data_IF_920238985361
#
_entry.id   IF_920238985361
#
_cell.length_a   1.000
_cell.length_b   1.000
_cell.length_c   1.000
_cell.angle_alpha   90.00
_cell.angle_beta   90.00
_cell.angle_gamma   90.00
#
_symmetry.space_group_name_H-M   'P 1'
#
loop_
_entity.id
_entity.type
_entity.pdbx_description
1 polymer ?
#
# COMPACT_ATOMS: atom_id res chain seq x y z
N UNK A 1 5.83 -2.47 15.66
CA UNK A 1 6.23 -2.04 14.03
C UNK A 1 4.59 -2.11 13.76
N UNK A 2 4.02 -1.51 13.18
CA UNK A 2 2.78 -1.88 12.10
C UNK A 2 2.47 -1.75 10.79
N UNK A 3 2.35 -3.19 10.07
CA UNK A 3 2.33 -3.28 9.16
C UNK A 3 0.92 -3.27 8.58
N UNK A 4 0.69 -1.98 7.09
CA UNK A 4 -0.82 -1.61 6.95
C UNK A 4 -0.83 -1.92 6.16
N UNK A 5 -2.12 -2.84 5.24
CA UNK A 5 -2.50 -3.48 4.59
C UNK A 5 -1.18 -4.63 4.22
N UNK A 6 -0.89 -5.35 5.06
CA UNK A 6 0.05 -6.57 5.15
C UNK A 6 -0.50 -7.83 4.28
N UNK A 7 -1.85 -8.16 4.30
CA UNK A 7 -2.36 -9.24 3.12
C UNK A 7 -1.81 -10.62 3.95
N UNK A 8 -1.02 -11.20 3.43
CA UNK A 8 -0.71 -12.50 4.07
C UNK A 8 1.04 -12.48 4.96
N UNK A 9 0.89 -11.73 5.12
CA UNK A 9 2.15 -10.82 6.40
C UNK A 9 3.26 -10.90 5.60
N UNK A 10 3.81 -11.25 3.90
CA UNK A 10 4.91 -11.27 3.77
C UNK A 10 5.95 -10.51 4.61
N UNK A 11 6.00 -9.46 4.82
CA UNK A 11 7.23 -8.05 5.30
C UNK A 11 7.06 -7.94 6.33
N UNK A 12 5.83 -8.69 6.95
CA UNK A 12 5.48 -8.77 8.78
C UNK A 12 6.52 -9.85 9.05
N UNK A 13 6.41 -11.16 8.42
CA UNK A 13 7.18 -12.29 8.92
C UNK A 13 8.73 -11.86 8.55
N UNK A 14 8.64 -11.23 7.59
CA UNK A 14 10.69 -11.28 7.27
C UNK A 14 10.97 -9.87 8.54
N UNK A 15 10.39 -8.77 8.70
CA UNK A 15 10.54 -7.71 9.90
C UNK A 15 10.56 -8.73 11.17
N UNK A 16 9.76 -9.35 11.97
CA UNK A 16 9.75 -10.41 12.55
C UNK A 16 11.09 -11.70 12.59
N UNK A 17 11.30 -11.87 11.54
CA UNK A 17 12.68 -12.59 11.80
C UNK A 17 13.89 -11.48 12.27
N UNK A 18 13.79 -10.45 11.77
CA UNK A 18 14.75 -9.67 12.05
C UNK A 18 14.65 -9.28 13.38
N UNK A 19 13.80 -9.75 14.38
CA UNK A 19 13.80 -9.66 15.86
C UNK A 19 12.85 -8.45 15.90
N UNK A 20 11.80 -7.73 15.15
CA UNK A 20 11.09 -6.88 15.71
C UNK A 20 9.77 -7.15 16.12
N UNK A 21 9.33 -6.74 17.06
CA UNK A 21 7.76 -6.97 17.13
C UNK A 21 6.79 -6.25 16.37
N UNK A 22 6.02 -6.93 15.51
CA UNK A 22 5.22 -6.35 14.19
C UNK A 22 3.93 -6.84 14.79
N UNK A 23 2.86 -5.47 14.24
CA UNK A 23 1.61 -5.98 14.05
C UNK A 23 1.27 -6.05 12.43
N UNK A 24 0.16 -6.70 11.78
CA UNK A 24 -0.08 -6.46 10.38
C UNK A 24 -1.71 -6.60 10.56
N UNK A 25 -2.16 -5.74 9.66
CA UNK A 25 -3.41 -5.43 9.58
C UNK A 25 -4.07 -5.46 8.20
N UNK A 26 -4.78 -5.92 8.24
CA UNK A 26 -5.72 -6.15 6.33
C UNK A 26 -7.29 -6.57 6.78
N UNK A 27 -7.49 -5.32 5.73
CA UNK A 27 -9.08 -5.83 5.22
C UNK A 27 -9.83 -7.25 5.04
N UNK A 28 -9.11 -7.91 4.30
CA UNK A 28 -9.45 -9.18 4.07
C UNK A 28 -9.13 -10.41 5.09
N UNK A 29 -10.67 -11.03 5.55
CA UNK A 29 -10.36 -11.76 6.18
C UNK A 29 -9.75 -13.09 6.13
N UNK A 30 -9.31 -13.56 4.87
CA UNK A 30 -9.00 -14.64 4.35
C UNK A 30 -7.27 -14.28 4.16
N UNK A 31 -6.71 -13.14 3.82
CA UNK A 31 -5.50 -13.07 3.78
C UNK A 31 -5.10 -13.06 5.11
N UNK A 32 -5.53 -12.58 6.61
CA UNK A 32 -5.36 -12.62 7.38
C UNK A 32 -5.46 -13.90 8.05
N UNK A 33 -6.24 -14.57 7.92
CA UNK A 33 -6.80 -16.41 8.27
C UNK A 33 -5.29 -17.10 7.90
N UNK A 34 -4.23 -16.63 6.88
CA UNK A 34 -3.78 -16.97 5.79
C UNK A 34 -1.95 -16.55 7.03
N UNK A 35 -2.35 -15.30 7.07
CA UNK A 35 -1.08 -14.96 7.38
C UNK A 35 -1.12 -14.88 9.10
N UNK A 36 -2.36 -15.51 9.97
CA UNK A 36 -2.24 -16.57 11.16
C UNK A 36 -1.43 -17.33 11.79
N UNK A 37 -1.04 -18.32 10.90
CA UNK A 37 -0.47 -19.12 10.73
C UNK A 37 0.56 -19.35 11.04
N UNK A 38 1.51 -18.05 11.00
CA UNK A 38 3.07 -17.49 11.27
C UNK A 38 2.63 -16.61 12.72
N UNK A 39 1.86 -16.53 13.02
CA UNK A 39 1.75 -15.55 14.45
C UNK A 39 2.47 -16.33 15.54
N UNK A 40 3.50 -15.63 16.63
CA UNK A 40 4.71 -15.50 17.29
C UNK A 40 4.27 -15.08 18.48
N UNK A 41 5.37 -14.82 19.48
CA UNK A 41 5.80 -13.89 20.54
C UNK A 41 5.73 -12.41 20.05
N UNK A 42 6.56 -12.39 18.70
CA UNK A 42 7.02 -11.28 18.07
C UNK A 42 5.94 -10.66 16.86
N UNK A 43 5.05 -11.64 16.72
CA UNK A 43 4.28 -11.34 15.42
C UNK A 43 2.72 -11.46 15.50
N UNK A 44 1.64 -10.45 15.14
CA UNK A 44 0.02 -10.75 15.71
C UNK A 44 -0.60 -10.36 14.23
N UNK A 45 -1.61 -10.82 13.81
CA UNK A 45 -2.27 -10.46 12.80
C UNK A 45 -4.21 -9.92 12.97
N UNK A 46 -4.34 -8.90 12.40
CA UNK A 46 -5.90 -8.45 12.57
C UNK A 46 -6.50 -7.80 11.28
N UNK A 47 -7.64 -8.28 11.11
CA UNK A 47 -8.72 -7.63 10.39
C UNK A 47 -9.00 -6.75 10.55
N UNK A 48 -8.33 -5.52 10.12
CA UNK A 48 -9.02 -4.23 10.17
C UNK A 48 -8.83 -3.37 9.26
N UNK A 49 -9.87 -2.42 8.87
CA UNK A 49 -9.82 -1.21 8.27
C UNK A 49 -9.06 -0.31 8.37
N UNK A 50 -8.09 0.07 7.23
CA UNK A 50 -7.04 1.16 7.78
C UNK A 50 -7.64 2.50 8.48
N UNK A 51 -9.10 2.49 7.64
CA UNK A 51 -9.49 4.01 7.47
C UNK A 51 -9.87 4.17 8.83
N UNK A 52 -9.79 3.22 10.35
CA UNK A 52 -10.77 2.99 11.30
C UNK A 52 -9.24 3.18 12.27
N UNK A 53 -9.56 3.99 13.60
CA UNK A 53 -9.07 3.85 14.63
C UNK A 53 -8.88 2.26 14.86
N UNK A 54 -7.08 2.39 15.63
CA UNK A 54 -6.32 1.41 15.60
C UNK A 54 -6.00 1.34 17.26
N UNK A 55 -4.59 1.09 17.46
CA UNK A 55 -3.73 1.10 18.88
C UNK A 55 -3.35 2.88 18.60
N UNK A 56 -3.39 3.80 19.55
CA UNK A 56 -2.71 5.07 19.39
C UNK A 56 -1.49 4.93 20.50
N UNK A 57 -0.66 5.48 19.60
CA UNK A 57 0.82 6.53 20.27
C UNK A 57 1.67 4.81 20.61
N UNK A 58 1.19 3.94 20.28
CA UNK A 58 1.33 2.81 20.35
C UNK A 58 3.23 2.43 19.41
N UNK A 59 3.54 2.63 18.23
CA UNK A 59 4.03 1.92 17.28
C UNK A 59 4.94 2.55 17.08
N UNK A 60 6.61 2.64 16.81
CA UNK A 60 7.32 3.48 16.50
C UNK A 60 7.69 3.55 15.26
N UNK A 61 7.07 2.51 14.15
CA UNK A 61 7.28 2.49 12.87
C UNK A 61 5.79 2.00 12.39
N UNK A 62 5.69 2.92 11.61
CA UNK A 62 4.69 2.15 10.84
C UNK A 62 4.51 2.21 9.19
N UNK A 63 4.12 0.96 8.06
CA UNK A 63 4.33 0.83 6.68
C UNK A 63 3.41 0.73 6.05
N UNK A 64 2.78 1.12 4.55
CA UNK A 64 2.30 0.80 3.70
C UNK A 64 3.27 0.52 2.65
N UNK A 65 3.06 -0.55 2.26
CA UNK A 65 3.50 -1.29 0.88
C UNK A 65 3.11 -1.15 -0.23
N UNK A 66 3.63 -1.04 -1.85
CA UNK A 66 3.36 -1.80 -2.93
C UNK A 66 1.98 -1.05 -2.98
N UNK A 67 1.73 -0.01 -2.81
CA UNK A 67 0.62 0.95 -3.47
C UNK A 67 -1.04 0.37 -2.69
N UNK A 68 -0.38 -0.31 -1.88
CA UNK A 68 -1.55 -0.44 -0.99
C UNK A 68 -2.56 0.27 -0.48
N UNK A 69 -1.91 1.38 -0.69
CA UNK A 69 -2.92 2.94 -0.49
C UNK A 69 -3.75 3.17 -2.00
N UNK A 70 -4.69 4.54 -1.79
CA UNK A 70 -5.35 4.97 -2.92
C UNK A 70 -6.51 4.45 -3.45
N UNK A 71 -7.01 2.90 -3.18
CA UNK A 71 -8.29 2.55 -3.34
C UNK A 71 -9.56 2.93 -2.45
N UNK A 72 -9.54 4.07 -1.90
CA UNK A 72 -10.59 4.67 -1.48
C UNK A 72 -11.41 5.86 -2.27
N UNK A 73 -13.14 5.30 -2.19
CA UNK A 73 -13.82 6.32 -3.44
C UNK A 73 -13.48 7.73 -3.12
N UNK A 74 -12.75 8.37 -1.70
CA UNK A 74 -13.02 10.00 -2.31
C UNK A 74 -11.83 10.21 -0.95
N UNK A 75 -11.53 11.81 -1.35
CA UNK A 75 -10.44 12.20 -0.46
C UNK A 75 -10.72 11.84 1.48
N UNK A 76 -11.67 11.73 1.87
CA UNK A 76 -11.97 11.94 2.98
C UNK A 76 -11.85 10.44 3.49
N UNK A 77 -11.95 9.59 2.61
CA UNK A 77 -11.22 8.33 3.23
C UNK A 77 -9.90 8.10 3.25
N UNK A 78 -9.36 8.72 2.36
CA UNK A 78 -7.26 8.54 2.65
C UNK A 78 -7.14 9.60 3.72
N UNK A 79 -7.52 10.86 3.83
CA UNK A 79 -7.62 11.44 4.60
C UNK A 79 -7.36 10.85 6.30
N UNK A 80 -8.81 9.92 6.33
CA UNK A 80 -9.23 9.25 7.46
C UNK A 80 -7.79 7.94 7.81
N UNK A 81 -7.47 7.07 6.71
CA UNK A 81 -6.63 6.49 6.37
C UNK A 81 -4.90 7.06 7.12
N UNK A 82 -4.81 8.18 6.79
CA UNK A 82 -3.10 8.62 7.14
C UNK A 82 -3.71 9.11 9.05
N UNK A 83 -4.89 9.75 9.14
CA UNK A 83 -5.16 10.17 10.74
C UNK A 83 -4.99 8.87 11.66
N UNK A 84 -5.52 7.67 11.42
CA UNK A 84 -5.34 6.77 12.07
C UNK A 84 -3.72 5.77 12.40
N UNK A 85 -3.30 5.77 11.37
CA UNK A 85 -2.15 5.45 11.15
C UNK A 85 -1.25 6.55 11.71
N UNK A 86 -1.03 7.91 11.45
CA UNK A 86 -0.42 8.79 12.56
C UNK A 86 -0.66 8.62 14.02
N UNK A 87 -2.28 8.72 14.09
CA UNK A 87 -2.75 7.99 15.69
C UNK A 87 -1.88 7.42 16.31
N UNK A 88 -1.78 6.46 15.56
CA UNK A 88 -1.05 4.98 15.64
C UNK A 88 0.23 4.81 16.13
N UNK A 89 1.19 5.75 15.36
CA UNK A 89 2.31 6.01 16.07
C UNK A 89 2.61 7.13 16.89
N UNK A 90 3.71 6.86 17.54
CA UNK A 90 4.32 7.37 19.14
C UNK A 90 4.62 8.89 18.59
N UNK A 91 4.92 10.13 19.37
CA UNK A 91 5.76 11.19 19.08
C UNK A 91 6.78 10.84 18.60
N UNK A 92 7.31 11.54 17.16
CA UNK A 92 8.43 11.26 16.91
C UNK A 92 8.60 9.97 16.22
N UNK A 93 7.39 8.83 15.84
CA UNK A 93 7.34 7.67 15.10
C UNK A 93 7.32 7.87 13.73
N UNK A 94 7.73 6.64 13.24
CA UNK A 94 7.98 7.02 10.92
C UNK A 94 6.59 6.46 10.43
N UNK A 95 6.58 6.47 9.48
CA UNK A 95 5.39 6.04 8.69
C UNK A 95 6.26 6.25 7.23
N UNK A 96 6.38 4.93 6.74
CA UNK A 96 6.76 4.50 5.19
C UNK A 96 6.06 4.23 4.77
N UNK A 97 5.63 4.95 3.18
CA UNK A 97 4.48 4.77 2.69
C UNK A 97 5.39 4.95 1.03
N UNK A 98 5.11 3.56 0.28
CA UNK A 98 5.72 3.37 -0.67
C UNK A 98 4.47 3.20 -1.86
N UNK A 99 4.46 4.24 -2.80
CA UNK A 99 3.63 4.55 -3.66
C UNK A 99 3.85 4.04 -5.43
N UNK A 100 3.28 4.18 -6.31
CA UNK A 100 3.68 4.37 -7.49
C UNK A 100 3.67 5.98 -8.01
N UNK A 101 4.73 6.50 -8.58
CA UNK A 101 4.92 7.44 -9.52
C UNK A 101 4.05 7.64 -10.26
N UNK A 102 3.17 8.76 -9.81
CA UNK A 102 2.27 8.99 -10.63
C UNK A 102 2.51 9.32 -12.50
N UNK A 103 3.18 10.25 -12.53
CA UNK A 103 3.83 10.87 -13.66
C UNK A 103 5.00 9.69 -14.55
N UNK A 104 5.78 9.09 -13.98
CA UNK A 104 6.39 7.67 -14.28
C UNK A 104 5.38 6.78 -15.01
N UNK A 105 4.09 7.03 -14.36
CA UNK A 105 3.29 5.33 -15.03
C UNK A 105 2.38 6.49 -16.09
N UNK A 106 1.64 7.44 -15.68
CA UNK A 106 1.39 7.89 -17.29
C UNK A 106 2.29 7.86 -18.21
N UNK A 107 3.33 7.90 -18.43
CA UNK A 107 4.54 8.07 -19.20
C UNK A 107 5.16 6.81 -19.97
N UNK A 108 4.63 5.75 -19.51
CA UNK A 108 5.18 4.21 -19.29
C UNK A 108 3.67 3.28 -19.43
N UNK A 109 2.54 3.62 -19.21
CA UNK A 109 1.42 2.84 -19.32
C UNK A 109 1.70 1.58 -20.57
N UNK A 110 1.48 0.37 -20.73
CA UNK A 110 1.33 -0.46 -20.99
C UNK A 110 -0.13 -0.61 -21.49
N UNK A 111 -0.81 -0.18 -22.21
CA UNK A 111 -2.82 -0.26 -22.31
C UNK A 111 -2.90 -2.19 -22.35
N UNK A 112 -2.78 -2.75 -23.15
CA UNK A 112 -3.27 -3.78 -22.91
C UNK A 112 -1.76 -4.84 -23.01
N UNK A 113 -1.75 -6.13 -22.23
CA UNK A 113 -1.07 -7.25 -22.09
C UNK A 113 -1.10 -8.33 -21.33
N UNK A 114 -1.37 -9.30 -22.22
CA UNK A 114 -1.71 -11.16 -21.90
C UNK A 114 -0.52 -11.81 -21.12
N UNK A 115 -0.59 -12.65 -20.49
CA UNK A 115 -0.51 -13.19 -19.81
C UNK A 115 -0.40 -14.95 -19.68
N UNK A 116 -0.20 -15.82 -20.09
CA UNK A 116 0.08 -17.17 -19.95
C UNK A 116 0.45 -18.04 -19.16
N UNK A 117 0.01 -18.91 -17.61
CA UNK A 117 0.72 -19.34 -16.93
C UNK A 117 -0.16 -21.20 -16.97
N UNK A 118 -0.10 -21.42 -17.28
CA UNK A 118 -0.09 -23.32 -17.15
C UNK A 118 -1.22 -22.85 -18.41
N UNK A 119 -2.67 -23.17 -18.06
CA UNK A 119 -4.01 -23.44 -18.79
C UNK A 119 -4.47 -21.77 -18.41
N UNK A 120 -4.18 -21.27 -17.68
CA UNK A 120 -4.61 -19.87 -17.21
C UNK A 120 -4.42 -18.76 -18.29
N UNK A 121 -4.97 -18.19 -18.80
CA UNK A 121 -4.96 -16.68 -19.66
C UNK A 121 -5.50 -15.51 -18.99
N UNK A 122 -5.02 -14.64 -19.01
CA UNK A 122 -4.98 -13.51 -17.98
C UNK A 122 -4.67 -12.16 -19.54
N UNK A 123 -6.23 -11.42 -19.29
CA UNK A 123 -6.19 -10.19 -20.24
C UNK A 123 -5.91 -9.53 -19.31
N UNK A 124 -5.08 -8.11 -19.59
CA UNK A 124 -4.81 -7.51 -18.40
C UNK A 124 -4.20 -6.10 -19.38
N UNK A 125 -6.19 -5.24 -19.32
CA UNK A 125 -6.45 -3.84 -19.79
C UNK A 125 -5.97 -2.33 -18.71
N UNK A 126 -5.24 -1.80 -18.96
CA UNK A 126 -4.54 -0.18 -18.05
C UNK A 126 -5.23 0.78 -19.10
N UNK A 127 -5.97 1.74 -18.19
CA UNK A 127 -6.10 3.10 -18.79
C UNK A 127 -6.10 3.93 -17.30
N UNK A 128 -6.25 5.63 -17.74
CA UNK A 128 -6.26 6.45 -16.92
C UNK A 128 -6.87 7.24 -16.94
N UNK A 129 -8.01 8.33 -15.86
CA UNK A 129 -8.28 9.46 -16.48
C UNK A 129 -7.51 10.11 -15.49
N UNK A 130 -8.30 11.74 -15.14
CA UNK A 130 -7.46 12.39 -14.33
C UNK A 130 -7.32 12.32 -13.22
N UNK A 131 -7.78 11.24 -12.29
CA UNK A 131 -7.94 11.26 -11.22
C UNK A 131 -7.62 9.27 -10.43
N UNK A 132 -7.25 8.88 -11.53
CA UNK A 132 -7.66 7.34 -11.28
C UNK A 132 -6.74 6.57 -12.38
N UNK A 133 -6.40 5.78 -12.09
CA UNK A 133 -5.41 4.37 -12.30
C UNK A 133 -6.46 3.76 -12.46
N UNK A 134 -6.90 2.99 -13.72
CA UNK A 134 -7.75 1.53 -13.85
C UNK A 134 -6.40 0.50 -14.03
N UNK A 135 -6.92 -1.04 -13.81
CA UNK A 135 -6.65 -2.19 -14.35
C UNK A 135 -7.50 -3.24 -14.26
N UNK A 136 -8.08 -3.26 -15.20
CA UNK A 136 -8.65 -4.85 -15.62
C UNK A 136 -7.92 -5.77 -15.74
N UNK A 137 -8.04 -7.05 -14.99
CA UNK A 137 -7.73 -8.29 -15.33
C UNK A 137 -9.26 -8.93 -16.01
N UNK A 138 -8.94 -9.82 -17.20
CA UNK A 138 -9.92 -11.15 -17.40
C UNK A 138 -9.75 -12.14 -17.32
N UNK A 139 -9.46 -12.76 -16.34
CA UNK A 139 -9.03 -14.59 -16.15
C UNK A 139 -9.80 -15.57 -16.97
N UNK A 140 -9.23 -16.14 -17.84
CA UNK A 140 -10.13 -17.60 -18.58
C UNK A 140 -9.25 -18.66 -17.87
N UNK A 141 -9.90 -19.99 -17.78
CA UNK A 141 -9.06 -21.14 -17.44
C UNK A 141 -10.08 -22.28 -17.90
N UNK A 142 -10.01 -23.09 -18.51
CA UNK A 142 -10.80 -24.55 -18.76
C UNK A 142 -11.57 -24.76 -17.66
N UNK A 143 -11.19 -24.51 -16.42
CA UNK A 143 -11.76 -25.06 -15.23
C UNK A 143 -13.12 -23.93 -14.91
N UNK A 144 -12.94 -22.98 -14.94
CA UNK A 144 -14.07 -21.72 -14.92
C UNK A 144 -15.47 -22.01 -15.76
N UNK A 145 -15.95 -21.80 -15.41
CA UNK A 145 -17.55 -21.53 -15.96
C UNK A 145 -17.56 -20.79 -17.06
N UNK A 146 -16.81 -19.02 -16.39
CA UNK A 146 -16.77 -18.46 -17.19
C UNK A 146 -16.00 -17.39 -16.61
N UNK A 147 -15.60 -16.55 -17.85
CA UNK A 147 -14.51 -15.73 -17.01
C UNK A 147 -14.41 -15.16 -15.94
N UNK A 148 -13.31 -14.76 -14.83
CA UNK A 148 -13.75 -13.61 -14.01
C UNK A 148 -12.94 -12.38 -14.07
N UNK A 149 -13.70 -11.49 -14.03
CA UNK A 149 -13.40 -10.21 -14.25
C UNK A 149 -13.07 -9.53 -12.68
N UNK A 150 -11.79 -8.59 -12.96
CA UNK A 150 -11.81 -7.58 -11.81
C UNK A 150 -10.94 -6.44 -12.52
N UNK A 151 -11.44 -5.51 -11.75
CA UNK A 151 -11.36 -4.02 -11.80
C UNK A 151 -10.34 -3.41 -10.05
N UNK A 152 -9.28 -3.09 -10.74
CA UNK A 152 -8.54 -2.18 -9.63
C UNK A 152 -9.08 -0.58 -10.35
N UNK A 153 -9.10 0.38 -9.13
CA UNK A 153 -9.08 1.37 -9.43
C UNK A 153 -8.06 2.11 -8.22
N UNK A 154 -7.06 3.16 -8.90
CA UNK A 154 -6.18 3.88 -7.54
C UNK A 154 -6.07 4.95 -7.64
N UNK A 155 -6.26 6.07 -6.92
CA UNK A 155 -6.60 7.42 -7.25
C UNK A 155 -4.95 7.86 -7.63
N UNK A 156 -4.81 9.26 -8.19
CA UNK A 156 -3.39 9.42 -8.45
C UNK A 156 -2.87 10.23 -7.43
N UNK A 157 -2.16 10.35 -6.84
CA UNK A 157 -1.21 10.95 -5.70
C UNK A 157 0.43 11.19 -6.06
N UNK A 158 -0.01 12.61 -6.23
CA UNK A 158 1.10 13.21 -6.42
C UNK A 158 2.49 13.56 -5.50
N UNK A 159 3.99 13.67 -5.41
CA UNK A 159 4.18 13.96 -4.15
C UNK A 159 3.74 15.20 -3.06
N UNK A 160 3.19 16.41 -4.00
CA UNK A 160 2.63 17.23 -3.04
C UNK A 160 1.21 16.84 -2.57
N UNK A 161 0.83 16.17 -3.20
CA UNK A 161 -0.79 15.49 -2.40
C UNK A 161 -0.13 15.00 -1.06
N UNK A 162 0.95 13.99 -1.08
CA UNK A 162 1.20 13.19 0.17
C UNK A 162 1.43 13.86 1.07
N UNK A 163 2.67 15.39 0.55
CA UNK A 163 3.32 16.25 1.42
C UNK A 163 1.81 17.15 1.93
N UNK A 164 1.14 17.36 1.44
CA UNK A 164 -0.29 17.90 2.13
C UNK A 164 -1.07 17.62 3.27
N UNK A 165 -1.32 16.20 2.34
CA UNK A 165 -2.16 14.87 3.22
C UNK A 165 -1.23 14.88 4.93
N UNK A 166 0.05 14.55 4.29
CA UNK A 166 0.34 13.98 5.87
C UNK A 166 1.34 15.27 6.68
N UNK A 167 1.30 16.36 6.25
CA UNK A 167 1.33 17.75 7.03
C UNK A 167 0.23 17.72 8.03
N UNK A 168 -0.92 17.55 6.72
CA UNK A 168 -2.27 17.93 7.72
C UNK A 168 -2.44 16.85 8.86
N UNK A 169 -1.66 15.71 9.20
CA UNK A 169 -1.99 14.71 10.38
C UNK A 169 -0.87 14.93 11.20
N UNK A 170 -0.33 16.17 11.34
CA UNK A 170 1.21 16.45 12.00
C UNK A 170 2.23 16.08 11.61
N UNK A 171 2.19 14.74 10.40
CA UNK A 171 3.77 13.90 10.10
C UNK A 171 4.72 15.54 8.93
N UNK A 172 5.93 15.34 9.26
CA UNK A 172 6.44 15.82 8.31
C UNK A 172 7.70 14.79 7.18
N UNK A 173 7.15 15.08 5.64
CA UNK A 173 8.25 14.04 5.33
C UNK A 173 9.61 14.78 5.16
N UNK A 174 10.47 13.41 5.69
CA UNK A 174 11.96 13.48 5.57
C UNK A 174 12.75 13.53 4.81
N UNK A 175 12.45 11.77 3.76
CA UNK A 175 12.95 11.43 3.05
C UNK A 175 12.25 10.85 1.93
N UNK A 176 12.81 10.53 0.52
CA UNK A 176 12.32 10.66 -0.48
C UNK A 176 12.97 9.89 -1.32
N UNK A 177 12.50 8.46 -1.99
CA UNK A 177 13.18 8.13 -2.63
C UNK A 177 12.54 7.03 -3.62
N UNK A 178 12.84 7.04 -5.38
CA UNK A 178 12.26 7.23 -6.44
C UNK A 178 11.98 5.17 -6.60
N UNK A 179 13.13 4.50 -5.95
CA UNK A 179 12.68 3.14 -6.20
C UNK A 179 13.96 1.77 -4.92
N UNK A 180 13.29 1.18 -5.08
CA UNK A 180 13.87 -0.18 -3.71
C UNK A 180 15.22 -0.14 -3.56
N UNK A 181 16.13 0.83 -4.46
CA UNK A 181 17.71 0.74 -4.68
C UNK A 181 18.03 2.06 -3.67
N UNK A 182 16.55 2.90 -3.25
CA UNK A 182 16.66 3.91 -2.07
C UNK A 182 17.62 5.15 -3.55
N UNK A 183 16.97 5.24 -4.75
CA UNK A 183 17.66 5.95 -5.74
C UNK A 183 16.85 7.30 -5.32
N UNK A 184 17.59 8.69 -5.08
CA UNK A 184 16.72 10.03 -5.34
C UNK A 184 15.49 9.82 -6.26
N UNK A 185 14.38 10.28 -5.67
CA UNK A 185 13.52 10.41 -6.44
C UNK A 185 13.13 11.62 -7.78
N UNK A 186 13.20 10.98 -9.11
CA UNK A 186 12.99 11.99 -10.16
C UNK A 186 11.39 11.33 -10.30
N UNK A 187 10.76 12.83 -11.07
CA UNK A 187 8.95 12.69 -10.58
C UNK A 187 9.02 11.90 -12.01
N UNK A 188 9.59 11.98 -13.20
CA UNK A 188 9.71 10.87 -14.79
C UNK A 188 10.27 10.04 -14.73
N UNK A 189 11.57 10.04 -14.19
CA UNK A 189 12.33 8.87 -14.33
C UNK A 189 12.67 7.56 -13.23
N UNK A 190 11.93 7.69 -12.54
CA UNK A 190 12.30 6.71 -11.05
C UNK A 190 10.14 6.29 -10.74
N UNK A 191 10.00 5.04 -10.34
CA UNK A 191 9.22 4.06 -10.97
C UNK A 191 8.08 4.55 -9.70
N UNK A 192 9.16 4.70 -8.65
CA UNK A 192 8.14 4.79 -7.53
C UNK A 192 8.55 6.38 -6.15
N UNK A 193 7.57 6.09 -5.69
CA UNK A 193 7.69 7.35 -4.72
C UNK A 193 7.21 6.96 -3.15
N UNK A 194 8.36 6.76 -2.66
CA UNK A 194 8.66 6.05 -1.24
C UNK A 194 9.05 7.23 -0.35
N UNK A 195 7.85 7.27 0.89
CA UNK A 195 7.78 8.65 1.62
C UNK A 195 8.50 8.10 2.89
N UNK A 196 9.47 8.73 3.45
CA UNK A 196 9.74 8.42 4.95
C UNK A 196 9.43 9.85 5.87
N UNK A 197 8.48 9.80 6.37
CA UNK A 197 7.32 10.56 7.24
C UNK A 197 7.63 10.33 9.04
N UNK A 198 7.89 11.80 9.30
CA UNK A 198 8.17 11.51 10.91
C UNK A 198 7.01 12.39 11.47
N UNK A 199 5.76 11.66 12.40
CA UNK A 199 4.93 12.37 13.48
C UNK A 199 6.04 13.57 14.58
N UNK A 200 5.02 14.61 14.27
CA UNK A 200 5.48 16.19 15.07
C UNK A 200 5.19 15.08 16.72
N UNK A 201 6.41 15.84 17.39
CA UNK A 201 5.85 16.01 19.25
C UNK A 201 4.49 16.57 19.78
#
# INVERSE_FOLDING_TARGET
MLDVACGRGRHSKMLASLGYHVTGIDISPESIAYAKKFENEQLDFFVHDMRLPFWGNYFDYAFNFFTSFGYFKNRREHDNALRTIANGLKPGGHFIIDYLNVHFVEDHIIPNQEKKLGTTHYEIHKWSDENYFYKKIIITDPELRKPLEHTEQVAKFSLGDFTDMLAYQGMQVMEIFGDYHLSKYDIRQTPRLILIARKKN
#
